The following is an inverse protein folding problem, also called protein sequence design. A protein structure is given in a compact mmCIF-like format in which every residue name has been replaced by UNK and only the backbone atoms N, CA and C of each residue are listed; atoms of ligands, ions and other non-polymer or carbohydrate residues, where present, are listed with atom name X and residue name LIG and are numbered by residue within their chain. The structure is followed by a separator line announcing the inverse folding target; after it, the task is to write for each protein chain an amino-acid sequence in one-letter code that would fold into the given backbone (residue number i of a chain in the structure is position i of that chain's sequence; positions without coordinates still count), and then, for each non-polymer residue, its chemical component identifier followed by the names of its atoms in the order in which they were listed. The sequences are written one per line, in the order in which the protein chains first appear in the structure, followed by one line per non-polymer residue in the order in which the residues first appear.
data_IF_444031415133
#
_entry.id   IF_444031415133
#
_cell.length_a   1.000
_cell.length_b   1.000
_cell.length_c   1.000
_cell.angle_alpha   90.00
_cell.angle_beta   90.00
_cell.angle_gamma   90.00
#
_symmetry.space_group_name_H-M   'P 1'
#
loop_
_entity.id
_entity.type
_entity.pdbx_description
1 polymer ?
#
# COMPACT_ATOMS: atom_id res chain seq x y z
N UNK A 1 -36.42 -3.86 -43.90
CA UNK A 1 -37.30 -4.31 -42.80
C UNK A 1 -36.11 -4.42 -41.55
N UNK A 2 -34.98 -3.64 -41.65
CA UNK A 2 -33.74 -3.55 -40.45
C UNK A 2 -33.72 -3.17 -38.95
N UNK A 3 -34.80 -2.60 -39.29
CA UNK A 3 -35.04 -1.44 -37.74
C UNK A 3 -35.08 -2.48 -36.32
N UNK A 4 -35.94 -3.65 -36.33
CA UNK A 4 -35.69 -4.44 -34.82
C UNK A 4 -34.57 -4.66 -34.55
N UNK A 5 -34.03 -5.21 -35.49
CA UNK A 5 -32.25 -6.17 -35.39
C UNK A 5 -31.53 -5.28 -35.20
N UNK A 6 -31.91 -3.43 -35.53
CA UNK A 6 -30.65 -2.86 -34.95
C UNK A 6 -30.88 -2.28 -33.04
N UNK A 7 -32.40 -2.19 -33.17
CA UNK A 7 -32.54 -2.18 -31.74
C UNK A 7 -32.01 -3.06 -30.75
N UNK A 8 -32.17 -4.33 -31.23
CA UNK A 8 -31.47 -5.58 -30.70
C UNK A 8 -30.38 -5.96 -30.13
N UNK A 9 -29.69 -5.19 -31.26
CA UNK A 9 -28.07 -4.61 -31.24
C UNK A 9 -27.54 -3.68 -30.98
N UNK A 10 -28.34 -2.72 -30.31
CA UNK A 10 -28.08 -1.59 -29.73
C UNK A 10 -28.04 -1.58 -27.84
N UNK A 11 -29.55 -2.57 -27.52
CA UNK A 11 -29.42 -3.66 -26.52
C UNK A 11 -28.61 -4.08 -26.08
N UNK A 12 -27.42 -4.81 -26.61
CA UNK A 12 -26.64 -5.84 -26.51
C UNK A 12 -25.13 -4.78 -26.49
N UNK A 13 -25.09 -3.71 -26.45
CA UNK A 13 -23.87 -2.78 -26.11
C UNK A 13 -24.33 -2.16 -25.16
N UNK A 14 -25.77 -2.17 -24.46
CA UNK A 14 -25.87 -1.57 -23.37
C UNK A 14 -25.33 -2.10 -22.04
N UNK A 15 -25.08 -3.80 -22.20
CA UNK A 15 -24.65 -4.66 -21.13
C UNK A 15 -23.70 -4.83 -20.90
N UNK A 16 -22.70 -3.93 -21.44
CA UNK A 16 -20.95 -3.91 -21.01
C UNK A 16 -20.78 -3.18 -19.74
N UNK A 17 -21.07 -4.01 -18.44
CA UNK A 17 -20.82 -3.63 -17.12
C UNK A 17 -18.88 -3.97 -16.99
N UNK A 18 -18.20 -2.74 -17.12
CA UNK A 18 -16.84 -2.31 -16.60
C UNK A 18 -17.06 -2.92 -15.07
N UNK A 19 -16.42 -3.75 -14.69
CA UNK A 19 -15.46 -3.78 -13.28
C UNK A 19 -13.92 -3.75 -13.24
N UNK A 20 -13.68 -2.96 -12.66
CA UNK A 20 -12.22 -2.11 -12.03
C UNK A 20 -11.49 -3.12 -11.69
N UNK A 21 -10.68 -3.80 -11.81
CA UNK A 21 -9.63 -4.27 -11.45
C UNK A 21 -8.48 -4.03 -10.92
N UNK A 22 -8.03 -4.50 -9.57
CA UNK A 22 -7.02 -3.45 -9.19
C UNK A 22 -5.64 -4.44 -9.05
N UNK A 23 -4.53 -4.18 -9.44
CA UNK A 23 -3.17 -4.82 -9.76
C UNK A 23 -2.22 -4.41 -8.48
N UNK A 24 -2.02 -5.07 -8.14
CA UNK A 24 -0.34 -4.78 -7.05
C UNK A 24 1.11 -4.77 -7.86
N UNK A 25 1.15 -4.20 -7.59
CA UNK A 25 2.81 -3.77 -7.96
C UNK A 25 3.83 -3.57 -7.28
N UNK A 26 5.04 -3.22 -7.44
CA UNK A 26 6.37 -3.36 -6.74
C UNK A 26 6.11 -1.66 -5.41
N UNK A 27 6.56 -2.35 -4.41
CA UNK A 27 6.60 -1.18 -3.41
C UNK A 27 5.47 -0.60 -2.55
N UNK A 28 4.10 -1.36 -2.58
CA UNK A 28 2.93 -1.33 -2.47
C UNK A 28 2.36 0.08 -3.34
N UNK A 29 2.36 0.35 -4.55
CA UNK A 29 2.06 0.76 -5.53
C UNK A 29 1.01 -0.33 -5.59
N UNK A 30 -0.28 0.73 -6.47
CA UNK A 30 -1.31 -0.31 -6.89
C UNK A 30 -1.70 0.67 -8.59
N UNK A 31 -1.88 -0.23 -9.23
CA UNK A 31 -2.50 0.09 -11.08
C UNK A 31 -3.64 -0.08 -11.16
N UNK A 32 -4.44 0.43 -12.26
CA UNK A 32 -5.25 -0.24 -13.11
C UNK A 32 -4.86 -1.52 -14.00
N UNK A 33 -5.91 -2.07 -14.32
CA UNK A 33 -5.52 -3.21 -15.70
C UNK A 33 -4.43 -2.53 -16.65
N UNK A 34 -4.87 -1.07 -17.27
CA UNK A 34 -3.94 -0.81 -17.92
C UNK A 34 -2.70 -0.13 -17.65
N UNK A 35 -1.90 -0.37 -16.01
CA UNK A 35 -1.13 -0.23 -15.74
C UNK A 35 -0.68 1.42 -14.93
N UNK A 36 -2.15 2.71 -15.41
CA UNK A 36 -2.28 3.47 -14.66
C UNK A 36 -2.14 3.24 -13.39
N UNK A 37 -1.37 3.93 -12.72
CA UNK A 37 -0.99 4.53 -10.83
C UNK A 37 -1.93 4.77 -10.52
N UNK A 38 -2.76 4.41 -9.53
CA UNK A 38 -4.03 5.10 -8.63
C UNK A 38 -3.31 5.73 -8.03
N UNK A 39 -3.86 7.11 -7.23
CA UNK A 39 -3.60 7.66 -6.31
C UNK A 39 -4.10 7.15 -5.05
N UNK A 40 -3.43 7.10 -4.34
CA UNK A 40 -3.79 6.62 -2.66
C UNK A 40 -5.15 6.81 -2.20
N UNK A 41 -5.54 8.45 -2.47
CA UNK A 41 -6.94 8.78 -2.33
C UNK A 41 -8.49 8.05 -2.62
N UNK A 42 -7.61 7.73 -4.28
CA UNK A 42 -8.48 6.80 -5.13
C UNK A 42 -8.95 5.58 -4.93
N UNK A 43 -7.31 5.25 -4.39
CA UNK A 43 -7.66 3.48 -3.71
C UNK A 43 -8.58 3.65 -2.41
N UNK A 44 -8.73 4.19 -1.62
CA UNK A 44 -9.51 5.14 -0.33
C UNK A 44 -10.73 5.18 -0.78
N UNK A 45 -11.11 5.73 -1.64
CA UNK A 45 -12.71 5.91 -2.54
C UNK A 45 -13.27 4.69 -3.01
N UNK A 46 -12.39 3.82 -3.36
CA UNK A 46 -12.75 2.68 -4.11
C UNK A 46 -13.03 1.78 -2.87
N UNK A 47 -12.16 1.35 -2.15
CA UNK A 47 -12.20 0.56 -0.87
C UNK A 47 -13.08 1.03 0.07
N UNK A 48 -13.86 2.25 0.13
CA UNK A 48 -15.20 3.03 1.15
C UNK A 48 -16.15 1.83 0.75
N UNK A 49 -16.71 1.12 0.27
CA UNK A 49 -17.36 -0.04 0.32
C UNK A 49 -17.29 -1.06 1.42
N UNK A 50 -16.27 -1.31 1.55
CA UNK A 50 -15.59 -2.48 2.70
C UNK A 50 -14.35 -1.74 3.63
N UNK A 51 -14.70 -1.48 5.04
CA UNK A 51 -14.00 -1.14 6.34
C UNK A 51 -13.46 -1.71 6.50
N UNK A 52 -13.17 -3.14 6.25
CA UNK A 52 -12.33 -4.42 6.92
C UNK A 52 -10.97 -3.96 5.92
N UNK A 53 -11.40 -4.01 4.44
CA UNK A 53 -10.22 -3.73 3.39
C UNK A 53 -9.48 -1.93 3.40
N UNK A 54 -10.65 -1.30 3.63
CA UNK A 54 -9.95 0.07 4.13
C UNK A 54 -9.14 -0.06 5.09
N UNK A 55 -9.73 -0.57 6.68
CA UNK A 55 -8.21 -0.30 7.36
C UNK A 55 -7.25 -1.22 7.29
N UNK A 56 -7.22 -2.50 6.62
CA UNK A 56 -5.65 -3.26 6.28
C UNK A 56 -5.33 -2.00 5.39
N UNK A 57 -6.03 -1.46 4.00
CA UNK A 57 -5.60 -0.34 3.54
C UNK A 57 -4.31 0.43 4.41
N UNK A 58 -5.17 1.11 4.99
CA UNK A 58 -4.24 2.25 6.05
C UNK A 58 -3.23 2.05 7.31
N UNK A 59 -3.91 0.48 7.56
CA UNK A 59 -2.85 0.19 7.93
C UNK A 59 -1.01 -0.65 7.31
N UNK A 60 -1.32 -1.07 6.22
CA UNK A 60 -0.68 -1.39 5.12
C UNK A 60 0.34 0.22 4.95
N UNK A 61 -0.84 1.21 4.61
CA UNK A 61 -0.10 2.53 4.40
C UNK A 61 0.93 3.24 5.22
N UNK A 62 0.57 2.84 6.94
CA UNK A 62 0.91 3.15 7.97
C UNK A 62 2.43 2.31 7.93
N UNK A 63 2.49 1.33 7.87
CA UNK A 63 3.85 0.60 8.06
C UNK A 63 4.88 1.11 6.95
N UNK A 64 4.19 1.34 5.64
CA UNK A 64 5.12 1.70 4.68
C UNK A 64 6.02 2.99 4.91
N UNK A 65 5.33 4.13 5.95
CA UNK A 65 5.59 5.15 6.13
C UNK A 65 6.26 5.03 6.85
N UNK A 66 6.44 4.22 8.55
CA UNK A 66 7.15 3.94 9.72
C UNK A 66 8.34 3.30 8.97
N UNK A 67 8.47 1.91 8.24
CA UNK A 67 9.56 1.56 7.33
C UNK A 67 10.65 2.45 6.76
N UNK A 68 9.72 3.12 6.40
CA UNK A 68 10.55 4.67 5.33
C UNK A 68 11.61 5.25 6.03
N UNK A 69 10.58 5.70 7.19
CA UNK A 69 10.97 6.62 8.31
C UNK A 69 11.94 5.86 9.01
N UNK A 70 12.59 4.54 9.04
CA UNK A 70 13.16 4.13 9.99
C UNK A 70 14.64 3.60 8.86
N UNK A 71 14.01 3.80 7.95
CA UNK A 71 15.46 3.02 7.00
C UNK A 71 15.90 4.78 6.90
N UNK A 72 15.04 5.85 6.50
CA UNK A 72 15.99 7.33 5.78
C UNK A 72 16.69 7.55 7.50
N UNK A 73 15.67 7.28 8.87
CA UNK A 73 16.66 7.77 9.81
C UNK A 73 17.77 6.73 10.20
N UNK A 74 17.35 5.59 10.15
CA UNK A 74 19.03 5.23 10.32
C UNK A 74 19.69 5.39 9.57
N UNK A 75 19.65 5.83 8.53
CA UNK A 75 21.00 5.81 7.84
C UNK A 75 21.63 7.34 7.64
N UNK A 76 20.51 8.12 8.29
CA UNK A 76 21.10 9.16 8.78
C UNK A 76 22.08 9.20 10.17
N UNK A 77 21.68 8.70 10.99
CA UNK A 77 22.51 8.46 12.08
C UNK A 77 23.85 7.88 11.81
N UNK A 78 23.78 7.18 10.70
CA UNK A 78 25.52 6.24 10.33
C UNK A 78 25.94 6.96 9.54
N UNK A 79 25.03 8.64 9.13
CA UNK A 79 26.15 9.25 7.70
C UNK A 79 26.39 10.63 9.05
N UNK A 80 25.63 11.09 10.01
CA UNK A 80 25.76 11.66 11.13
C UNK A 80 26.93 11.51 12.07
N UNK A 81 26.77 10.33 12.35
CA UNK A 81 28.21 9.64 13.22
C UNK A 81 29.46 9.65 12.67
N UNK A 82 29.40 9.16 11.38
CA UNK A 82 30.98 9.37 10.04
C UNK A 82 31.20 10.98 10.19
N UNK A 83 30.37 11.74 9.98
CA UNK A 83 30.53 13.18 10.13
C UNK A 83 30.91 13.68 11.36
N UNK A 84 30.58 13.38 12.33
CA UNK A 84 31.27 13.27 13.79
C UNK A 84 32.48 12.81 13.84
N UNK A 85 33.01 11.42 13.74
CA UNK A 85 34.03 11.14 13.48
C UNK A 85 35.48 11.38 12.55
N UNK A 86 34.34 12.25 11.73
CA UNK A 86 35.83 12.53 10.94
C UNK A 86 36.06 14.16 10.87
N UNK A 87 35.14 15.04 11.67
CA UNK A 87 35.55 16.32 12.31
C UNK A 87 35.58 16.51 13.50
N UNK A 88 35.64 15.49 14.49
CA UNK A 88 36.30 15.70 15.65
C UNK A 88 37.74 15.51 15.12
N UNK A 89 38.55 16.47 15.34
CA UNK A 89 39.99 16.42 15.77
C UNK A 89 39.91 17.22 17.17
N UNK A 90 40.63 15.85 18.17
CA UNK A 90 41.06 17.03 19.10
C UNK A 90 41.53 15.35 20.30
N UNK A 91 43.18 16.09 20.26
CA UNK A 91 43.78 15.31 21.24
C UNK A 91 43.59 16.92 22.51
N UNK A 92 42.98 16.97 23.62
CA UNK A 92 42.38 17.90 24.36
C UNK A 92 43.85 17.74 25.27
N UNK A 93 44.55 18.62 25.25
CA UNK A 93 45.83 18.50 26.59
C UNK A 93 45.26 19.66 27.66
N UNK A 94 44.74 18.83 28.59
CA UNK A 94 44.50 19.30 29.88
C UNK A 94 45.72 19.58 31.12
N UNK A 95 45.87 21.06 31.49
CA UNK A 95 47.38 21.05 32.27
C UNK A 95 46.43 20.43 33.87
N UNK A 96 47.62 19.69 34.04
CA UNK A 96 47.50 19.02 35.48
C UNK A 96 48.09 19.65 36.66
N UNK A 97 48.89 20.47 36.29
CA UNK A 97 49.83 21.54 37.21
C UNK A 97 51.48 21.22 36.94
N UNK A 98 52.50 21.36 37.79
CA UNK A 98 53.84 21.11 37.65
C UNK A 98 54.78 21.15 36.70
N UNK A 99 54.05 21.55 35.43
CA UNK A 99 54.20 21.19 33.53
C UNK A 99 54.01 20.41 33.09
N UNK A 100 53.13 19.16 33.52
CA UNK A 100 52.31 17.79 33.05
C UNK A 100 51.34 18.11 32.33
N UNK A 101 51.31 17.63 31.30
CA UNK A 101 49.71 18.07 30.56
C UNK A 101 49.28 16.50 30.78
N UNK A 102 47.90 15.92 30.70
CA UNK A 102 46.90 14.77 30.53
C UNK A 102 46.48 15.08 29.05
N UNK A 103 46.78 13.95 27.85
CA UNK A 103 46.25 14.15 26.92
C UNK A 103 44.93 13.21 27.04
N UNK A 104 44.11 14.12 26.66
CA UNK A 104 42.28 13.35 26.48
C UNK A 104 42.37 13.13 25.16
N UNK A 105 42.00 11.30 25.36
CA UNK A 105 41.55 11.84 23.57
C UNK A 105 39.83 12.01 23.39
N UNK A 106 39.61 12.82 22.86
CA UNK A 106 38.04 13.47 22.95
C UNK A 106 37.10 12.57 21.73
N UNK A 107 37.83 10.88 21.18
CA UNK A 107 37.43 10.58 20.43
C UNK A 107 36.41 9.28 20.93
N UNK A 108 35.01 9.40 21.13
CA UNK A 108 34.10 8.87 21.02
C UNK A 108 33.43 8.18 20.25
N UNK A 109 34.32 7.32 19.17
CA UNK A 109 33.26 7.14 17.59
C UNK A 109 33.75 5.09 17.64
N UNK A 110 32.87 4.69 17.20
CA UNK A 110 31.65 5.07 17.41
C UNK A 110 30.74 4.99 18.13
N UNK A 111 29.72 6.33 17.76
CA UNK A 111 28.88 6.82 19.39
C UNK A 111 27.63 5.61 19.30
N UNK A 112 26.63 5.90 19.92
CA UNK A 112 25.54 5.55 20.03
C UNK A 112 24.55 5.68 18.81
N UNK A 113 25.02 6.44 17.78
CA UNK A 113 23.93 6.91 16.86
C UNK A 113 24.41 5.72 15.80
N UNK A 114 25.42 5.56 15.62
CA UNK A 114 25.54 4.06 15.09
C UNK A 114 24.59 2.94 15.43
N UNK A 115 24.46 2.28 16.68
CA UNK A 115 24.04 1.84 16.47
C UNK A 115 22.65 2.19 16.52
N UNK A 116 22.65 2.29 17.02
CA UNK A 116 20.55 3.04 17.00
C UNK A 116 20.38 3.06 15.60
N UNK A 117 21.30 3.84 14.35
CA UNK A 117 21.03 3.26 12.87
C UNK A 117 21.52 2.02 12.31
N UNK A 118 21.61 1.55 13.09
CA UNK A 118 22.03 0.19 12.72
C UNK A 118 20.71 -0.92 12.91
N UNK A 119 20.31 -0.74 14.35
CA UNK A 119 19.33 -1.71 14.68
C UNK A 119 17.95 -0.65 14.17
N UNK A 120 17.39 0.78 14.11
CA UNK A 120 16.50 0.89 13.10
C UNK A 120 16.14 0.51 11.30
N UNK A 121 17.65 -0.38 11.03
CA UNK A 121 17.77 -0.55 9.26
C UNK A 121 16.86 -1.84 9.72
N UNK A 122 17.68 -2.46 10.78
CA UNK A 122 17.16 -3.91 11.18
C UNK A 122 15.65 -3.84 11.17
N UNK A 123 15.28 -3.37 12.14
CA UNK A 123 13.61 -3.23 12.27
C UNK A 123 13.28 -2.42 11.05
N UNK A 124 13.51 -2.07 10.07
CA UNK A 124 12.81 -1.58 8.79
C UNK A 124 12.40 -2.93 8.18
N UNK A 125 13.49 -3.81 7.84
CA UNK A 125 13.26 -4.67 6.56
C UNK A 125 12.02 -5.77 7.28
N UNK A 126 11.57 -6.07 8.06
CA UNK A 126 10.44 -6.69 8.57
C UNK A 126 9.04 -5.86 8.64
N UNK A 127 9.48 -4.96 8.98
CA UNK A 127 8.30 -3.57 8.29
C UNK A 127 7.97 -3.51 6.85
N UNK A 128 8.96 -3.54 6.28
CA UNK A 128 8.95 -3.35 4.72
C UNK A 128 8.32 -4.59 4.07
N UNK A 129 8.81 -5.50 4.67
CA UNK A 129 7.78 -6.94 4.19
C UNK A 129 6.15 -6.70 4.34
N UNK A 130 6.31 -6.51 5.69
CA UNK A 130 4.88 -6.30 6.18
C UNK A 130 3.70 -5.47 5.37
N UNK A 131 4.27 -4.08 4.99
CA UNK A 131 3.24 -2.96 4.10
C UNK A 131 2.79 -3.77 3.07
N UNK A 132 4.13 -4.82 2.29
CA UNK A 132 3.83 -5.18 0.56
C UNK A 132 2.67 -5.72 0.37
N UNK A 133 3.28 -7.30 2.06
CA UNK A 133 1.78 -8.35 2.01
C UNK A 133 0.77 -7.56 2.21
N UNK A 134 0.45 -6.65 2.88
CA UNK A 134 -0.81 -6.12 3.40
C UNK A 134 -1.38 -5.49 2.45
N UNK A 135 -1.04 -4.74 1.51
CA UNK A 135 -1.31 -4.07 0.48
C UNK A 135 -1.64 -4.76 -1.10
N UNK A 136 -1.11 -6.11 -1.47
CA UNK A 136 -0.84 -7.13 -1.83
C UNK A 136 -2.72 -7.69 -1.65
N UNK A 137 -2.41 -8.21 -0.12
CA UNK A 137 -4.03 -8.77 0.44
C UNK A 137 -4.83 -7.80 -0.13
N UNK A 138 -4.85 -6.66 0.38
CA UNK A 138 -5.81 -5.56 0.09
C UNK A 138 -6.43 -5.71 -1.19
N UNK A 139 -5.40 -5.72 -2.22
CA UNK A 139 -5.98 -5.82 -3.91
C UNK A 139 -6.72 -7.30 -3.80
N UNK A 140 -5.94 -8.22 -3.63
CA UNK A 140 -6.39 -10.06 -3.83
C UNK A 140 -8.14 -9.48 -3.34
N UNK A 141 -8.14 -9.30 -2.27
CA UNK A 141 -9.24 -9.04 -1.21
C UNK A 141 -10.59 -8.01 -1.63
N UNK A 142 -9.78 -7.22 -2.09
CA UNK A 142 -11.00 -6.07 -3.13
C UNK A 142 -11.40 -6.97 -4.46
N UNK A 143 -10.17 -7.55 -5.21
CA UNK A 143 -10.84 -8.59 -6.43
C UNK A 143 -11.72 -9.90 -6.34
N UNK A 144 -11.32 -9.88 -5.50
CA UNK A 144 -12.17 -11.52 -4.44
C UNK A 144 -13.34 -11.26 -4.15
N UNK A 145 -13.99 -9.91 -3.45
CA UNK A 145 -15.06 -9.54 -3.39
C UNK A 145 -16.01 -9.00 -5.22
N UNK A 146 -14.97 -8.16 -5.65
CA UNK A 146 -15.63 -7.57 -7.00
C UNK A 146 -16.22 -9.36 -7.76
N UNK A 147 -15.20 -9.83 -7.75
CA UNK A 147 -16.04 -11.82 -7.84
C UNK A 147 -17.26 -12.45 -7.09
N UNK A 148 -16.93 -11.93 -6.12
CA UNK A 148 -18.26 -12.66 -5.52
C UNK A 148 -19.08 -11.65 -5.82
N UNK A 149 -19.51 -10.59 -6.10
CA UNK A 149 -20.57 -9.87 -6.39
C UNK A 149 -21.33 -10.30 -7.86
N UNK A 150 -20.37 -10.87 -8.72
CA UNK A 150 -20.84 -12.42 -9.58
C UNK A 150 -22.05 -12.98 -8.97
N UNK A 151 -21.37 -13.63 -7.95
CA UNK A 151 -22.23 -14.52 -7.08
C UNK A 151 -23.29 -14.46 -6.43
N UNK A 152 -23.27 -12.71 -6.44
CA UNK A 152 -24.95 -12.69 -5.85
C UNK A 152 -25.96 -13.04 -6.66
N UNK A 153 -25.88 -13.31 -7.97
CA UNK A 153 -27.06 -13.12 -9.06
C UNK A 153 -27.31 -15.05 -9.11
N UNK A 154 -26.42 -15.62 -8.23
CA UNK A 154 -26.64 -17.20 -8.31
C UNK A 154 -27.66 -17.52 -7.74
N UNK A 155 -28.66 -16.44 -6.79
CA UNK A 155 -29.67 -17.36 -6.58
C UNK A 155 -30.74 -16.37 -7.02
N UNK A 156 -30.84 -15.37 -8.44
CA UNK A 156 -31.49 -14.82 -8.89
C UNK A 156 -31.82 -15.50 -10.00
N UNK A 157 -33.25 -15.97 -9.61
CA UNK A 157 -34.34 -16.74 -10.58
C UNK A 157 -34.89 -15.80 -11.64
N UNK A 158 -34.12 -15.57 -13.04
CA UNK A 158 -34.92 -15.10 -13.69
C UNK A 158 -36.39 -16.22 -14.32
N UNK A 159 -37.06 -15.28 -14.88
CA UNK A 159 -38.10 -16.39 -15.34
C UNK A 159 -38.44 -15.41 -16.23
N UNK A 160 -38.78 -16.02 -17.62
CA UNK A 160 -39.34 -15.64 -19.04
C UNK A 160 -41.10 -15.51 -18.61
N UNK A 161 -42.03 -14.90 -18.49
CA UNK A 161 -43.32 -15.27 -17.89
C UNK A 161 -44.37 -15.08 -19.54
N UNK A 162 -44.84 -15.71 -20.32
CA UNK A 162 -45.90 -15.25 -21.21
C UNK A 162 -47.56 -15.42 -21.11
N UNK A 163 -48.26 -14.39 -21.24
CA UNK A 163 -49.77 -14.93 -21.17
C UNK A 163 -50.43 -14.29 -22.20
N UNK A 164 -51.88 -14.30 -22.22
CA UNK A 164 -52.31 -13.59 -23.67
C UNK A 164 -52.38 -11.94 -23.35
N UNK A 165 -51.98 -11.53 -22.39
CA UNK A 165 -51.90 -10.06 -22.50
C UNK A 165 -50.27 -9.09 -22.63
N UNK A 166 -49.29 -10.68 -23.04
CA UNK A 166 -47.87 -9.74 -23.28
C UNK A 166 -46.62 -11.11 -23.08
N UNK A 167 -45.29 -10.76 -22.84
CA UNK A 167 -44.46 -11.34 -22.49
C UNK A 167 -44.26 -10.25 -21.20
N UNK A 168 -43.30 -11.06 -20.26
CA UNK A 168 -42.59 -10.07 -19.38
C UNK A 168 -41.24 -11.00 -18.68
N UNK A 169 -40.71 -9.96 -17.90
CA UNK A 169 -39.59 -10.81 -17.05
C UNK A 169 -39.98 -10.96 -15.58
N UNK A 170 -39.95 -11.70 -15.10
CA UNK A 170 -39.88 -12.02 -13.44
C UNK A 170 -38.06 -12.16 -12.71
N UNK A 171 -38.17 -10.47 -11.85
CA UNK A 171 -37.00 -11.48 -11.27
C UNK A 171 -37.43 -11.67 -9.93
N UNK A 172 -36.57 -12.74 -9.51
CA UNK A 172 -36.74 -13.19 -7.96
C UNK A 172 -35.47 -13.23 -7.04
N UNK A 173 -35.44 -12.19 -6.53
CA UNK A 173 -34.65 -11.82 -5.49
C UNK A 173 -34.91 -12.25 -4.34
N UNK A 174 -34.43 -13.40 -3.64
CA UNK A 174 -34.00 -14.38 -2.91
C UNK A 174 -33.35 -13.66 -1.57
#
# INVERSE_FOLDING_TARGET
MIKPLFLIFLFFCSLQAFSQKLVYTSNGNITDTENHKISPEKIRTILASNQEILDNYNSGRTKKTVGNVLLISGFGFLTADLIHGLTASGISATPLGGGYYGLQSEKTYPTALTYIGIAAIIIAIPVKIGFSRKIEKVVTDYNNQAALGSNQFYNTKMELITNKNGIGLRLTLN
#
